data_IF_289947782581
#
_entry.id   IF_289947782581
#
_cell.length_a   1.000
_cell.length_b   1.000
_cell.length_c   1.000
_cell.angle_alpha   90.00
_cell.angle_beta   90.00
_cell.angle_gamma   90.00
#
_symmetry.space_group_name_H-M   'P 1'
#
loop_
_entity.id
_entity.type
_entity.pdbx_description
1 polymer ?
#
# COMPACT_ATOMS: atom_id res chain seq x y z
N UNK A 1 1.58 8.83 11.29
CA UNK A 1 1.49 9.75 10.44
C UNK A 1 0.11 10.32 10.95
N UNK A 2 -0.77 9.52 10.54
CA UNK A 2 -2.80 9.39 10.84
C UNK A 2 -3.11 9.05 11.82
N UNK A 3 -3.88 9.06 12.61
CA UNK A 3 -4.23 8.56 13.37
C UNK A 3 -5.82 7.46 13.20
N UNK A 4 -5.85 7.47 12.38
CA UNK A 4 -7.25 7.15 11.23
C UNK A 4 -6.36 5.86 10.83
N UNK A 5 -7.26 4.98 10.41
CA UNK A 5 -6.12 3.76 10.47
C UNK A 5 -7.01 3.61 8.71
N UNK A 6 -6.15 2.85 7.59
CA UNK A 6 -6.14 2.82 6.29
C UNK A 6 -6.10 4.33 5.19
N UNK A 7 -5.99 5.32 6.12
CA UNK A 7 -5.38 7.06 5.63
C UNK A 7 -4.09 6.60 4.24
N UNK A 8 -4.17 6.50 3.03
CA UNK A 8 -3.42 6.43 2.11
C UNK A 8 -2.50 7.75 2.22
N UNK A 9 -1.65 7.77 2.07
CA UNK A 9 -0.60 8.63 2.35
C UNK A 9 0.37 8.90 0.76
N UNK A 10 0.67 10.00 0.52
CA UNK A 10 1.75 10.26 -0.75
C UNK A 10 2.65 11.22 -0.29
N UNK A 11 4.03 11.32 -0.65
CA UNK A 11 5.05 12.17 -0.57
C UNK A 11 5.35 12.62 -1.34
N UNK A 12 5.98 13.96 -2.18
CA UNK A 12 6.03 14.45 -3.38
C UNK A 12 7.58 14.88 -3.23
N UNK A 13 8.48 14.65 -3.61
CA UNK A 13 9.87 15.61 -4.01
C UNK A 13 9.51 16.19 -5.04
N UNK A 14 10.07 17.30 -5.09
CA UNK A 14 10.09 18.40 -6.37
C UNK A 14 11.41 19.44 -6.26
N UNK A 15 11.96 19.56 -7.05
CA UNK A 15 13.17 20.46 -7.33
C UNK A 15 12.19 21.88 -8.56
N UNK A 16 12.46 23.46 -7.65
CA UNK A 16 11.47 23.88 -8.73
C UNK A 16 12.58 25.05 -9.55
N UNK A 17 11.97 25.09 -10.85
CA UNK A 17 12.68 25.89 -11.99
C UNK A 17 13.40 25.45 -12.63
N UNK A 18 13.01 23.65 -12.72
CA UNK A 18 13.34 23.16 -14.47
C UNK A 18 12.30 22.30 -14.48
N UNK A 19 11.94 22.23 -16.17
CA UNK A 19 10.83 21.36 -16.38
C UNK A 19 11.29 19.83 -16.42
N UNK A 20 9.86 19.29 -15.86
CA UNK A 20 9.86 17.94 -15.11
C UNK A 20 10.01 17.14 -16.75
N UNK A 21 10.92 15.93 -16.83
CA UNK A 21 10.99 15.42 -18.05
C UNK A 21 10.69 13.79 -17.24
N UNK A 22 10.48 13.48 -16.07
CA UNK A 22 10.48 11.77 -15.88
C UNK A 22 9.67 12.21 -14.56
N UNK A 23 8.98 11.25 -13.74
CA UNK A 23 8.53 11.56 -12.69
C UNK A 23 8.69 9.61 -12.40
N UNK A 24 9.37 10.00 -11.27
CA UNK A 24 9.58 8.71 -10.38
C UNK A 24 9.00 8.33 -8.92
N UNK A 25 8.05 6.56 -9.10
CA UNK A 25 6.93 6.60 -8.49
C UNK A 25 8.10 5.57 -7.32
N UNK A 26 7.49 5.38 -6.49
CA UNK A 26 8.12 4.16 -5.22
C UNK A 26 6.90 3.62 -4.72
N UNK A 27 6.62 2.04 -4.86
CA UNK A 27 5.24 2.28 -4.14
C UNK A 27 5.54 1.01 -3.13
N UNK A 28 5.17 1.97 -1.92
CA UNK A 28 5.90 1.44 -0.36
C UNK A 28 4.60 0.78 0.00
N UNK A 29 3.31 0.98 -0.46
CA UNK A 29 2.60 0.53 0.59
C UNK A 29 1.92 -0.74 0.06
N UNK A 30 2.20 -1.12 -1.04
CA UNK A 30 1.90 -3.06 -1.95
C UNK A 30 2.43 -4.13 -0.50
N UNK A 31 1.82 -4.61 -0.03
CA UNK A 31 2.09 -5.72 0.65
C UNK A 31 2.89 -5.57 1.79
N UNK A 32 2.65 -4.51 2.64
CA UNK A 32 2.85 -3.78 3.87
C UNK A 32 2.38 -2.96 4.39
N UNK A 33 1.58 -3.11 5.53
CA UNK A 33 1.10 -2.80 6.98
C UNK A 33 1.89 -2.25 7.77
N UNK A 34 2.14 -1.49 7.83
CA UNK A 34 2.55 -0.71 9.68
C UNK A 34 1.14 -0.36 10.39
N UNK A 35 1.19 -0.56 11.45
CA UNK A 35 0.29 0.21 13.02
C UNK A 35 0.95 0.71 13.45
N UNK A 36 0.63 1.73 14.49
CA UNK A 36 1.31 2.31 15.56
C UNK A 36 1.99 1.63 17.08
N UNK A 37 1.07 0.71 16.63
CA UNK A 37 1.71 -0.76 18.68
C UNK A 37 2.63 -1.72 18.34
N UNK A 38 2.07 -2.21 16.86
CA UNK A 38 2.49 -3.64 17.22
C UNK A 38 3.59 -3.71 15.76
N UNK A 39 3.79 -2.95 14.84
CA UNK A 39 4.66 -2.84 13.25
C UNK A 39 4.79 -1.07 12.90
N UNK A 40 5.56 -0.64 13.76
CA UNK A 40 5.64 0.78 13.86
C UNK A 40 6.21 1.11 12.01
N UNK A 41 6.59 1.77 11.54
CA UNK A 41 7.32 2.54 10.37
C UNK A 41 8.32 3.16 10.99
N UNK A 42 9.79 2.39 10.54
CA UNK A 42 11.05 2.95 10.89
C UNK A 42 12.19 3.19 10.08
N UNK A 43 13.10 3.50 10.19
CA UNK A 43 13.89 4.43 9.46
C UNK A 43 14.35 2.59 8.28
N UNK A 44 15.13 1.64 8.40
CA UNK A 44 15.39 0.66 8.13
C UNK A 44 14.36 0.14 6.75
N UNK A 45 12.91 0.25 7.29
CA UNK A 45 12.03 0.02 6.11
C UNK A 45 12.02 1.04 5.26
N UNK A 46 12.63 2.04 4.98
CA UNK A 46 12.76 2.71 3.43
C UNK A 46 14.29 2.81 3.13
N UNK A 47 15.13 1.95 3.42
CA UNK A 47 16.34 1.52 2.81
C UNK A 47 16.59 1.50 1.20
N UNK A 48 15.78 0.51 0.81
CA UNK A 48 15.15 -0.14 -0.85
C UNK A 48 14.87 1.38 -1.20
N UNK A 49 14.05 2.45 -0.70
CA UNK A 49 13.61 3.28 -1.00
C UNK A 49 15.00 4.36 -1.56
N UNK A 50 15.48 4.59 -0.16
CA UNK A 50 16.94 5.72 -0.31
C UNK A 50 18.08 5.19 -1.62
N UNK A 51 17.83 3.84 -1.86
CA UNK A 51 18.73 2.98 -2.67
C UNK A 51 18.26 3.12 -3.51
N UNK A 52 17.13 3.54 -4.11
CA UNK A 52 16.28 3.52 -5.88
C UNK A 52 16.20 5.02 -5.79
N UNK A 53 16.13 6.16 -4.63
CA UNK A 53 16.33 7.31 -4.71
C UNK A 53 17.41 8.14 -5.23
N UNK A 54 18.62 7.29 -5.21
CA UNK A 54 20.09 8.11 -4.98
C UNK A 54 20.17 9.44 -5.49
N UNK A 55 20.08 10.23 -4.01
CA UNK A 55 19.94 11.46 -3.59
C UNK A 55 21.08 12.67 -4.54
N UNK A 56 22.03 11.81 -4.58
CA UNK A 56 23.44 12.51 -4.61
C UNK A 56 23.66 12.79 -6.20
N UNK A 57 22.78 11.97 -6.97
CA UNK A 57 23.01 11.73 -8.53
C UNK A 57 21.47 10.93 -9.42
N UNK A 58 20.87 11.99 -10.00
CA UNK A 58 19.38 11.71 -10.25
C UNK A 58 19.75 10.67 -11.31
N UNK A 59 20.84 11.13 -12.00
CA UNK A 59 21.08 10.37 -13.70
C UNK A 59 21.16 8.57 -13.20
N UNK A 60 21.43 8.34 -11.79
CA UNK A 60 22.24 7.17 -11.82
C UNK A 60 20.90 6.26 -11.05
N UNK A 61 19.60 6.83 -11.22
CA UNK A 61 18.36 6.04 -11.02
C UNK A 61 18.08 5.45 -12.00
N UNK A 62 17.51 3.68 -11.87
CA UNK A 62 17.48 2.84 -12.70
C UNK A 62 16.19 2.20 -12.15
N UNK A 63 15.53 2.07 -12.95
CA UNK A 63 14.01 1.16 -12.46
C UNK A 63 14.35 0.06 -11.96
N UNK A 64 13.23 -0.81 -10.91
CA UNK A 64 13.72 -1.76 -10.21
C UNK A 64 12.33 -2.96 -10.88
N UNK A 65 11.36 -2.18 -11.38
CA UNK A 65 10.34 -2.51 -12.19
C UNK A 65 10.61 -3.55 -13.25
N UNK A 66 10.14 -4.49 -13.39
CA UNK A 66 10.46 -5.15 -15.02
C UNK A 66 9.04 -6.14 -15.45
N UNK A 67 8.20 -5.90 -16.10
CA UNK A 67 7.31 -6.96 -16.19
C UNK A 67 7.72 -8.50 -16.58
N UNK A 68 8.63 -8.94 -17.09
CA UNK A 68 9.13 -10.23 -16.67
C UNK A 68 9.79 -10.71 -15.76
N UNK A 69 11.17 -9.86 -15.34
CA UNK A 69 12.40 -9.94 -14.79
C UNK A 69 12.16 -9.88 -13.18
N UNK A 70 11.20 -8.70 -13.10
CA UNK A 70 10.98 -8.19 -11.59
C UNK A 70 9.41 -7.24 -11.39
N UNK A 71 8.47 -8.13 -11.54
CA UNK A 71 7.33 -7.49 -11.46
C UNK A 71 7.03 -7.35 -10.31
N UNK A 72 7.79 -7.56 -8.76
CA UNK A 72 7.55 -7.03 -7.79
C UNK A 72 8.68 -5.67 -7.74
N UNK A 73 8.71 -5.51 -8.48
CA UNK A 73 9.66 -3.54 -8.17
C UNK A 73 9.26 -2.94 -8.33
N UNK A 74 9.60 -1.75 -6.92
CA UNK A 74 8.98 -1.32 -6.20
C UNK A 74 8.97 0.72 -6.64
N UNK A 75 10.20 0.58 -8.00
CA UNK A 75 11.12 1.99 -8.29
C UNK A 75 10.32 1.91 -10.13
N UNK A 76 9.85 2.48 -10.26
CA UNK A 76 9.12 2.89 -11.57
C UNK A 76 9.53 4.57 -12.03
N UNK A 77 9.63 4.64 -13.77
CA UNK A 77 9.86 5.57 -14.05
C UNK A 77 8.71 6.01 -15.20
N UNK A 78 8.19 6.86 -15.09
CA UNK A 78 6.97 7.42 -15.93
C UNK A 78 7.44 8.92 -16.84
N UNK A 79 7.47 9.01 -18.49
CA UNK A 79 7.46 10.59 -18.72
C UNK A 79 6.23 11.27 -18.64
N UNK A 80 6.69 12.21 -18.33
CA UNK A 80 5.74 13.63 -18.48
C UNK A 80 4.59 13.46 -19.58
N UNK A 81 4.56 12.71 -20.72
CA UNK A 81 4.09 12.44 -21.28
C UNK A 81 3.25 11.82 -21.28
N UNK A 82 3.50 9.89 -20.69
CA UNK A 82 2.70 9.12 -20.36
C UNK A 82 1.75 9.93 -19.13
N UNK A 83 2.04 10.74 -18.49
CA UNK A 83 1.37 11.50 -17.22
C UNK A 83 0.13 12.14 -17.59
N UNK A 84 0.73 13.15 -18.81
CA UNK A 84 -0.33 13.93 -19.13
C UNK A 84 -1.37 12.98 -19.83
N UNK A 85 -1.05 12.18 -20.76
CA UNK A 85 -2.19 11.15 -21.19
C UNK A 85 -3.32 10.61 -20.71
N UNK A 86 -3.05 10.69 -19.13
CA UNK A 86 -4.28 10.02 -18.13
C UNK A 86 -5.24 11.01 -17.53
N UNK A 87 -6.34 10.47 -17.69
CA UNK A 87 -7.36 11.17 -17.37
C UNK A 87 -7.16 11.31 -15.83
N UNK A 88 -7.42 13.01 -16.20
CA UNK A 88 -6.87 13.90 -14.83
C UNK A 88 -5.60 14.24 -15.20
N UNK A 89 -4.66 13.25 -15.06
CA UNK A 89 -3.38 13.57 -15.00
C UNK A 89 -3.36 12.96 -13.57
N UNK A 90 -3.97 12.03 -13.61
CA UNK A 90 -3.84 11.45 -12.24
C UNK A 90 -2.67 10.81 -11.94
N UNK A 91 -1.83 11.16 -10.86
CA UNK A 91 -0.41 10.33 -10.28
C UNK A 91 -1.43 8.73 -9.50
N UNK A 92 -2.18 8.83 -9.57
CA UNK A 92 -3.13 7.23 -8.48
C UNK A 92 -2.48 6.00 -9.89
N UNK A 93 -1.16 5.23 -9.70
CA UNK A 93 -0.53 4.37 -10.47
C UNK A 93 -0.30 3.09 -9.81
N UNK A 94 -0.94 2.23 -9.75
CA UNK A 94 -0.21 0.97 -9.30
C UNK A 94 -0.18 0.23 -10.43
N UNK A 95 0.83 -0.92 -9.94
CA UNK A 95 1.42 -1.76 -11.04
C UNK A 95 1.96 -3.05 -10.59
N UNK A 96 2.26 -3.09 -9.38
CA UNK A 96 2.24 -4.27 -8.02
C UNK A 96 0.99 -4.80 -8.04
N UNK A 97 0.49 -6.21 -8.23
CA UNK A 97 -0.27 -7.24 -7.75
C UNK A 97 0.16 -7.50 -6.34
N UNK A 98 -1.38 -7.27 -5.38
CA UNK A 98 -1.16 -7.73 -4.16
C UNK A 98 -1.61 -9.43 -4.81
N UNK A 99 -0.85 -10.10 -4.13
CA UNK A 99 -0.87 -11.37 -4.23
C UNK A 99 -2.07 -11.79 -3.20
N UNK A 100 -3.39 -10.66 -2.26
CA UNK A 100 -4.14 -10.75 -1.75
C UNK A 100 -5.18 -10.26 -2.43
N UNK A 101 -5.25 -10.05 -3.94
CA UNK A 101 -6.37 -9.31 -4.75
C UNK A 101 -7.70 -10.26 -4.94
N UNK A 102 -8.54 -10.19 -3.74
CA UNK A 102 -9.88 -10.97 -3.84
C UNK A 102 -10.46 -10.97 -5.03
N UNK A 103 -9.70 -10.10 -6.01
CA UNK A 103 -10.82 -9.87 -7.37
C UNK A 103 -10.08 -11.87 -8.45
N UNK A 104 -9.69 -12.04 -7.59
CA UNK A 104 -8.76 -13.77 -8.16
C UNK A 104 -9.27 -14.88 -7.58
N UNK A 105 -10.05 -14.79 -6.38
CA UNK A 105 -10.09 -15.91 -6.01
C UNK A 105 -11.92 -16.04 -6.00
N UNK A 106 -11.32 -17.92 -6.32
CA UNK A 106 -12.74 -18.38 -6.51
C UNK A 106 -13.79 -18.12 -5.81
N UNK A 107 -15.13 -17.96 -6.49
CA UNK A 107 -16.24 -17.18 -5.85
C UNK A 107 -16.58 -18.26 -4.32
N UNK A 108 -16.39 -19.68 -4.71
CA UNK A 108 -16.13 -20.69 -3.80
C UNK A 108 -15.46 -20.54 -2.08
N UNK A 109 -14.22 -19.66 -2.46
CA UNK A 109 -13.63 -19.45 -1.29
C UNK A 109 -13.62 -17.95 -0.97
N UNK A 110 -14.02 -17.55 -1.64
CA UNK A 110 -14.96 -15.91 -1.26
C UNK A 110 -15.54 -16.04 -0.30
N UNK A 111 -16.82 -17.04 -0.75
CA UNK A 111 -17.70 -17.38 0.19
C UNK A 111 -17.90 -18.03 1.60
N UNK A 112 -16.42 -18.91 1.39
CA UNK A 112 -15.82 -19.39 2.41
C UNK A 112 -15.15 -18.68 3.77
N UNK A 113 -15.00 -17.77 2.60
CA UNK A 113 -13.93 -16.59 3.78
C UNK A 113 -15.02 -15.87 4.82
N UNK A 114 -16.38 -15.58 3.91
CA UNK A 114 -16.59 -14.18 4.60
C UNK A 114 -17.59 -15.22 5.51
N UNK A 115 -18.36 -16.44 5.32
CA UNK A 115 -18.74 -17.70 6.15
C UNK A 115 -17.90 -17.92 7.54
N UNK A 116 -16.90 -17.99 7.17
CA UNK A 116 -15.77 -18.06 8.34
C UNK A 116 -15.49 -16.70 9.30
N UNK A 117 -15.99 -15.45 8.26
CA UNK A 117 -15.44 -13.97 9.94
C UNK A 117 -16.90 -13.76 9.94
N UNK A 118 -17.86 -13.95 9.32
CA UNK A 118 -19.18 -13.93 10.39
C UNK A 118 -19.29 -14.94 11.05
N UNK A 119 -19.10 -15.95 11.19
CA UNK A 119 -19.03 -16.96 12.72
C UNK A 119 -18.36 -16.30 13.52
N UNK A 120 -16.89 -15.67 13.23
CA UNK A 120 -15.63 -14.86 14.37
C UNK A 120 -16.69 -14.06 14.95
N UNK A 121 -17.24 -13.11 13.94
CA UNK A 121 -18.17 -12.10 14.24
C UNK A 121 -19.32 -12.67 15.35
N UNK A 122 -20.12 -13.52 14.84
CA UNK A 122 -21.29 -14.14 16.22
C UNK A 122 -20.16 -14.77 17.61
N UNK A 123 -19.53 -15.57 17.37
CA UNK A 123 -18.88 -15.19 18.64
C UNK A 123 -18.22 -14.47 19.56
N UNK A 124 -17.63 -13.41 18.43
CA UNK A 124 -16.99 -11.97 19.72
C UNK A 124 -18.26 -11.34 20.00
N UNK A 125 -19.54 -11.33 19.71
CA UNK A 125 -20.98 -10.58 19.92
C UNK A 125 -21.37 -11.76 21.25
N UNK A 126 -21.46 -12.97 20.91
CA UNK A 126 -21.79 -13.78 22.08
C UNK A 126 -21.00 -13.54 23.66
N UNK A 127 -19.61 -13.65 23.58
CA UNK A 127 -18.74 -13.50 24.65
C UNK A 127 -18.84 -12.21 25.06
N UNK A 128 -19.26 -10.78 24.41
CA UNK A 128 -19.33 -9.43 24.62
C UNK A 128 -20.94 -9.66 25.41
N UNK A 129 -21.78 -10.05 24.69
CA UNK A 129 -22.95 -10.49 25.69
C UNK A 129 -23.34 -10.98 27.17
N UNK A 130 -22.26 -12.36 27.15
CA UNK A 130 -22.08 -12.56 28.14
C UNK A 130 -21.37 -12.16 29.11
N UNK A 131 -20.47 -11.19 28.87
CA UNK A 131 -19.69 -10.00 29.86
C UNK A 131 -20.52 -8.88 30.21
N UNK A 132 -21.68 -8.36 29.61
CA UNK A 132 -22.23 -7.43 29.68
C UNK A 132 -23.36 -8.08 30.74
N UNK A 133 -23.90 -9.26 30.44
CA UNK A 133 -24.91 -10.03 31.74
C UNK A 133 -24.19 -10.38 32.64
N UNK A 134 -23.31 -10.32 33.05
CA UNK A 134 -22.16 -10.31 34.12
C UNK A 134 -21.91 -9.22 34.88
N UNK A 135 -22.30 -8.21 34.36
CA UNK A 135 -21.93 -6.56 34.54
C UNK A 135 -23.75 -5.93 35.22
N UNK A 136 -24.50 -6.36 34.70
CA UNK A 136 -25.61 -6.26 35.47
C UNK A 136 -26.27 -7.13 36.06
N UNK A 137 -25.70 -8.15 36.78
CA UNK A 137 -26.34 -8.80 38.09
C UNK A 137 -25.21 -8.44 39.16
N UNK A 138 -24.57 -7.04 39.16
CA UNK A 138 -24.14 -6.72 40.25
C UNK A 138 -24.82 -5.33 40.98
#
# INVERSE_FOLDING_TARGET
>A
IFYAQGVKANVLFFTKGQPTKNIWFYDYRTGVKHTLATNKLERHHLDDFVTCYHAEDINARKETYDADKNPSGRWRKYSIGEIMARDKTSLDITWIKQGNDTEDLPLSQLMSNIKEQSMNISKAVSELEKLLSGIMEV
#
